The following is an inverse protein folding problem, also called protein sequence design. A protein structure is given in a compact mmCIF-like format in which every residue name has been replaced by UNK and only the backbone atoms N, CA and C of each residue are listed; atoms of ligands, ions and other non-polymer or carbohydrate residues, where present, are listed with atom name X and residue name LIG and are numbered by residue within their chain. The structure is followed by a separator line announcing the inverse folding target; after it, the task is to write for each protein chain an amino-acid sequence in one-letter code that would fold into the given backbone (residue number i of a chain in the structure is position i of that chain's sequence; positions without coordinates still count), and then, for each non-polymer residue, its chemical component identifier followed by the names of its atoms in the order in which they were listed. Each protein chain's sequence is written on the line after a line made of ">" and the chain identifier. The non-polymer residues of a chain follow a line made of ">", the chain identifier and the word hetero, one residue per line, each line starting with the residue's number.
data_IF_796137715129
#
_entry.id   IF_796137715129
#
_cell.length_a   1.000
_cell.length_b   1.000
_cell.length_c   1.000
_cell.angle_alpha   90.00
_cell.angle_beta   90.00
_cell.angle_gamma   90.00
#
_symmetry.space_group_name_H-M   'P 1'
#
loop_
_entity.id
_entity.type
_entity.pdbx_description
1 polymer ?
#
# COMPACT_ATOMS: atom_id res chain seq x y z
N UNK A 1 2.89 0.30 3.53
CA UNK A 1 1.58 -0.81 2.88
C UNK A 1 0.42 -0.21 3.18
N UNK A 2 -0.44 0.71 3.06
CA UNK A 2 -1.53 0.97 3.45
C UNK A 2 -2.75 1.33 2.39
N UNK A 3 -3.12 0.05 2.24
CA UNK A 3 -4.09 -0.06 1.13
C UNK A 3 -5.65 -0.57 2.13
N UNK A 4 -6.26 0.89 1.84
CA UNK A 4 -8.01 -0.03 2.31
C UNK A 4 -8.67 0.19 0.87
N UNK A 5 -9.05 -1.05 0.40
CA UNK A 5 -9.76 -1.51 -0.85
C UNK A 5 -10.89 -0.72 -0.91
N UNK A 6 -11.24 0.06 -2.15
CA UNK A 6 -12.51 1.00 -2.58
C UNK A 6 -12.82 1.79 -1.51
N UNK A 7 -12.08 2.66 -0.96
CA UNK A 7 -11.91 4.13 -0.25
C UNK A 7 -10.92 5.12 -0.66
N UNK A 8 -10.77 5.03 -1.81
CA UNK A 8 -10.34 6.25 -2.55
C UNK A 8 -11.14 7.20 -2.69
N UNK A 9 -10.53 8.38 -3.26
CA UNK A 9 -11.05 9.97 -3.54
C UNK A 9 -12.69 9.24 -4.49
N UNK A 10 -12.15 9.13 -5.43
CA UNK A 10 -13.64 8.96 -6.51
C UNK A 10 -14.31 7.93 -5.69
N UNK A 11 -14.27 7.03 -5.08
CA UNK A 11 -15.31 6.39 -4.22
C UNK A 11 -15.74 6.76 -3.12
N UNK A 12 -15.24 8.02 -2.95
CA UNK A 12 -15.39 8.98 -1.78
C UNK A 12 -16.66 9.64 -2.79
N UNK A 13 -16.30 10.28 -3.57
CA UNK A 13 -17.49 11.27 -4.11
C UNK A 13 -18.42 10.72 -4.23
N UNK A 14 -18.22 9.15 -4.88
CA UNK A 14 -19.22 8.64 -5.45
C UNK A 14 -19.93 8.09 -4.37
N UNK A 15 -19.44 7.67 -3.07
CA UNK A 15 -20.30 7.63 -2.04
C UNK A 15 -21.68 9.09 -1.30
N UNK A 16 -20.54 9.89 -1.60
CA UNK A 16 -21.21 11.36 -1.21
C UNK A 16 -22.59 12.27 -2.19
N UNK A 17 -21.73 12.32 -3.10
CA UNK A 17 -22.53 12.59 -4.26
C UNK A 17 -23.66 11.92 -5.43
N UNK A 18 -23.67 10.66 -4.86
CA UNK A 18 -24.15 9.56 -5.56
C UNK A 18 -23.85 9.59 -7.48
N UNK A 19 -24.06 8.49 -7.91
CA UNK A 19 -23.91 8.67 -9.05
C UNK A 19 -24.47 9.45 -9.96
N UNK A 20 -25.75 9.28 -10.01
CA UNK A 20 -26.77 10.58 -10.20
C UNK A 20 -26.40 12.37 -10.87
N UNK A 21 -25.55 12.93 -9.43
CA UNK A 21 -25.44 13.93 -9.87
C UNK A 21 -24.01 14.37 -10.73
N UNK A 22 -23.34 12.77 -11.23
CA UNK A 22 -22.17 12.79 -12.03
C UNK A 22 -22.24 12.41 -12.97
N UNK A 23 -22.01 14.02 -14.20
CA UNK A 23 -21.98 13.14 -15.81
C UNK A 23 -21.78 12.09 -16.06
N UNK A 24 -21.95 11.54 -17.13
CA UNK A 24 -21.85 10.16 -17.67
C UNK A 24 -20.62 10.27 -18.19
N UNK A 25 -19.94 11.39 -18.55
CA UNK A 25 -19.04 11.64 -19.44
C UNK A 25 -17.92 11.16 -18.29
N UNK A 26 -17.92 12.23 -17.34
CA UNK A 26 -16.89 12.13 -16.13
C UNK A 26 -16.80 11.03 -15.73
N UNK A 27 -18.00 10.04 -15.49
CA UNK A 27 -17.72 9.00 -15.14
C UNK A 27 -16.69 7.80 -15.69
N UNK A 28 -17.22 7.85 -17.16
CA UNK A 28 -16.25 7.31 -18.42
C UNK A 28 -14.48 7.52 -18.34
N UNK A 29 -14.29 8.60 -17.86
CA UNK A 29 -13.20 9.21 -18.25
C UNK A 29 -12.48 8.66 -16.59
N UNK A 30 -13.48 8.68 -15.59
CA UNK A 30 -12.41 8.05 -14.94
C UNK A 30 -12.30 6.89 -14.88
N UNK A 31 -12.62 5.70 -15.87
CA UNK A 31 -12.33 4.35 -15.71
C UNK A 31 -10.62 4.39 -15.74
N UNK A 32 -10.22 4.94 -16.75
CA UNK A 32 -8.38 4.81 -16.72
C UNK A 32 -7.81 4.80 -14.89
N UNK A 33 -8.40 5.60 -14.74
CA UNK A 33 -8.38 6.55 -13.16
C UNK A 33 -8.33 5.50 -12.40
N UNK A 34 -9.58 4.78 -12.06
CA UNK A 34 -10.27 3.72 -11.09
C UNK A 34 -8.97 3.01 -10.68
N UNK A 35 -8.09 2.39 -11.35
CA UNK A 35 -7.31 1.38 -11.02
C UNK A 35 -5.99 1.98 -9.92
N UNK A 36 -6.00 3.32 -10.48
CA UNK A 36 -4.80 4.29 -9.87
C UNK A 36 -5.60 4.73 -8.33
N UNK A 37 -6.94 5.03 -7.95
CA UNK A 37 -7.53 5.78 -7.56
C UNK A 37 -8.25 4.65 -6.29
N UNK A 38 -8.49 2.98 -6.62
CA UNK A 38 -9.29 2.29 -5.87
C UNK A 38 -8.23 2.24 -4.33
N UNK A 39 -7.13 2.03 -4.69
CA UNK A 39 -5.81 1.46 -3.33
C UNK A 39 -4.76 2.70 -3.57
N UNK A 40 -4.78 3.10 -2.27
CA UNK A 40 -3.19 4.36 -2.07
C UNK A 40 -2.08 3.26 -1.28
N UNK A 41 -1.85 2.21 -2.00
CA UNK A 41 -0.94 1.15 -1.07
C UNK A 41 0.60 1.76 -0.61
N UNK A 42 1.52 2.87 -1.26
CA UNK A 42 2.90 2.94 -1.08
C UNK A 42 3.00 4.18 -1.92
N UNK A 43 3.40 5.59 -1.05
CA UNK A 43 3.85 6.54 -1.54
C UNK A 43 5.36 6.32 -2.22
N UNK A 44 5.47 6.59 -3.33
CA UNK A 44 7.36 6.67 -3.55
C UNK A 44 8.09 7.72 -2.97
N UNK A 45 7.29 8.60 -2.58
CA UNK A 45 8.42 9.55 -1.60
C UNK A 45 9.09 9.56 -0.89
N UNK A 46 8.70 8.28 0.35
CA UNK A 46 9.86 8.20 1.48
C UNK A 46 11.13 7.55 0.96
N UNK A 47 10.70 7.11 -0.02
CA UNK A 47 12.30 5.95 -0.69
C UNK A 47 13.11 6.70 -1.41
N UNK A 48 12.66 7.56 -2.00
CA UNK A 48 13.34 8.75 -2.71
C UNK A 48 13.74 9.41 -1.73
N UNK A 49 13.47 10.19 -0.68
CA UNK A 49 14.23 11.17 0.26
C UNK A 49 15.03 10.24 0.85
N UNK A 50 14.82 9.25 1.29
CA UNK A 50 16.28 8.20 2.05
C UNK A 50 16.80 7.89 1.43
N UNK A 51 16.98 8.05 -0.43
CA UNK A 51 17.82 7.67 -1.15
C UNK A 51 18.63 9.12 -1.38
N UNK A 52 18.01 9.89 -1.57
CA UNK A 52 18.62 11.26 -1.42
C UNK A 52 19.26 11.43 -0.09
N UNK A 53 19.10 10.88 0.66
CA UNK A 53 19.79 11.22 2.94
C UNK A 53 21.00 10.35 2.35
N UNK A 54 20.85 9.14 2.13
CA UNK A 54 21.96 8.53 1.84
C UNK A 54 22.95 9.31 0.97
N UNK A 55 22.31 9.52 -0.37
CA UNK A 55 23.38 10.08 -0.99
C UNK A 55 24.34 11.49 -0.73
N UNK A 56 23.29 12.56 0.02
CA UNK A 56 24.23 13.21 0.67
C UNK A 56 24.95 13.26 1.97
N UNK A 57 25.05 12.12 2.74
CA UNK A 57 25.83 11.47 3.63
C UNK A 57 27.13 10.56 3.10
N UNK A 58 27.38 9.85 1.82
CA UNK A 58 27.93 9.38 0.94
C UNK A 58 28.69 9.94 0.43
N UNK A 59 28.74 11.58 -0.40
CA UNK A 59 29.10 12.50 -0.43
C UNK A 59 28.45 12.77 -2.04
N UNK A 60 28.10 11.71 -2.47
CA UNK A 60 27.76 11.73 -3.56
C UNK A 60 26.20 13.03 -4.38
N UNK A 61 26.92 13.59 -5.32
CA UNK A 61 25.99 14.70 -6.37
C UNK A 61 24.42 14.16 -6.66
N UNK A 62 23.82 14.85 -5.63
CA UNK A 62 22.19 14.84 -5.63
C UNK A 62 21.60 15.36 -6.74
N UNK A 63 22.15 16.17 -7.57
CA UNK A 63 21.20 15.98 -8.59
C UNK A 63 21.49 15.50 -9.94
N UNK A 64 22.55 14.76 -9.94
CA UNK A 64 23.15 13.29 -10.77
C UNK A 64 22.21 12.55 -10.61
N UNK A 65 21.79 12.07 -9.14
CA UNK A 65 21.20 11.07 -8.51
C UNK A 65 19.94 11.53 -9.32
N UNK A 66 19.19 12.82 -9.08
CA UNK A 66 17.98 13.02 -9.37
C UNK A 66 17.85 12.49 -10.51
N UNK A 67 18.75 12.81 -11.83
CA UNK A 67 18.53 12.49 -12.99
C UNK A 67 18.75 11.24 -13.28
N UNK A 68 19.23 10.21 -12.63
CA UNK A 68 19.10 8.84 -13.04
C UNK A 68 17.80 8.35 -12.47
N UNK A 69 17.50 8.95 -11.33
CA UNK A 69 16.11 8.23 -11.03
C UNK A 69 15.29 8.75 -11.77
N UNK A 70 15.46 10.08 -12.46
CA UNK A 70 14.01 10.15 -13.61
C UNK A 70 14.17 9.47 -14.74
N UNK A 71 16.00 9.45 -15.61
CA UNK A 71 15.89 8.43 -16.58
C UNK A 71 15.60 7.13 -16.43
N UNK A 72 15.73 6.36 -14.99
CA UNK A 72 15.35 5.11 -14.38
C UNK A 72 13.75 4.84 -14.42
N UNK A 73 12.90 5.73 -13.76
CA UNK A 73 11.36 5.79 -14.34
C UNK A 73 11.40 5.82 -15.67
N UNK A 74 11.33 6.81 -16.38
CA UNK A 74 11.18 6.88 -17.76
C UNK A 74 11.20 5.56 -18.52
N UNK A 75 12.27 4.70 -18.41
CA UNK A 75 12.81 3.35 -18.95
C UNK A 75 11.95 2.19 -18.32
N UNK A 76 11.64 2.49 -16.94
CA UNK A 76 11.05 1.46 -16.12
C UNK A 76 10.03 1.69 -17.13
N UNK A 77 9.15 2.89 -17.21
CA UNK A 77 7.67 3.03 -17.73
C UNK A 77 7.59 2.45 -19.26
N UNK A 78 8.26 2.20 -19.66
CA UNK A 78 8.78 1.81 -21.28
C UNK A 78 9.11 0.63 -21.32
N UNK A 79 9.43 0.07 -20.58
CA UNK A 79 9.63 -1.17 -20.36
C UNK A 79 8.50 -2.28 -19.88
N UNK A 80 7.96 -0.91 -19.11
CA UNK A 80 6.40 -1.71 -18.09
C UNK A 80 5.32 -2.10 -19.19
N UNK A 81 5.43 -1.09 -20.35
CA UNK A 81 4.59 -1.15 -21.01
C UNK A 81 4.23 -2.22 -21.74
N UNK A 82 5.46 -2.14 -22.48
CA UNK A 82 5.85 -3.09 -24.02
C UNK A 82 6.01 -4.38 -22.91
N UNK A 83 6.64 -4.43 -22.27
CA UNK A 83 6.45 -6.46 -21.31
C UNK A 83 4.77 -6.55 -21.00
N UNK A 84 4.12 -5.93 -20.28
CA UNK A 84 3.15 -5.81 -20.39
C UNK A 84 1.69 -6.14 -21.89
N UNK A 85 2.21 -5.72 -22.80
CA UNK A 85 1.70 -5.94 -23.78
C UNK A 85 2.32 -7.65 -24.83
N UNK A 86 3.29 -7.73 -24.47
CA UNK A 86 4.04 -8.81 -25.01
C UNK A 86 3.34 -10.45 -24.05
N UNK A 87 3.28 -9.51 -22.40
CA UNK A 87 2.71 -11.20 -22.00
C UNK A 87 1.03 -11.07 -21.76
N UNK A 88 0.19 -10.34 -22.27
CA UNK A 88 -0.87 -9.88 -22.82
C UNK A 88 -1.38 -10.69 -24.01
N UNK A 89 -0.52 -10.78 -24.79
CA UNK A 89 -0.18 -11.02 -26.23
C UNK A 89 -0.16 -12.76 -26.39
N UNK A 90 0.70 -13.40 -25.64
CA UNK A 90 1.29 -14.86 -25.55
C UNK A 90 0.58 -15.27 -24.56
N UNK A 91 0.07 -15.20 -23.70
CA UNK A 91 -0.38 -16.02 -22.35
C UNK A 91 -2.55 -15.24 -22.08
N UNK A 92 -3.06 -14.51 -23.08
CA UNK A 92 -3.83 -13.80 -22.61
C UNK A 92 -4.08 -12.86 -21.42
N UNK A 93 -4.38 -11.75 -21.88
CA UNK A 93 -4.20 -10.17 -21.16
C UNK A 93 -4.46 -11.30 -19.30
N UNK A 94 -2.97 -11.65 -19.01
CA UNK A 94 -2.69 -11.56 -17.86
C UNK A 94 -3.16 -10.70 -16.41
N UNK A 95 -3.65 -9.28 -16.97
CA UNK A 95 -4.26 -8.19 -16.06
C UNK A 95 -5.53 -7.89 -16.40
N UNK A 96 -6.18 -8.77 -17.38
CA UNK A 96 -7.22 -8.37 -17.88
C UNK A 96 -9.01 -7.74 -16.55
N UNK A 97 -8.42 -8.71 -15.46
CA UNK A 97 -9.36 -8.39 -14.19
C UNK A 97 -9.20 -7.03 -13.71
N UNK A 98 -7.99 -6.52 -13.83
CA UNK A 98 -8.19 -5.00 -13.30
C UNK A 98 -8.68 -3.54 -14.58
N UNK A 99 -8.56 -4.13 -15.56
CA UNK A 99 -9.35 -3.64 -16.08
C UNK A 99 -10.71 -3.51 -16.17
N UNK A 100 -10.88 -5.05 -16.92
CA UNK A 100 -12.82 -6.19 -16.58
C UNK A 100 -13.56 -5.17 -15.09
N UNK A 101 -12.67 -4.85 -14.10
CA UNK A 101 -13.05 -5.06 -12.78
C UNK A 101 -13.40 -2.81 -13.04
N UNK A 102 -12.97 -2.25 -13.30
CA UNK A 102 -12.85 -1.07 -13.89
C UNK A 102 -13.92 -0.35 -14.48
N UNK A 103 -14.04 -1.02 -16.00
CA UNK A 103 -15.15 -0.91 -16.74
C UNK A 103 -16.20 -1.15 -16.31
N UNK A 104 -16.30 -2.56 -15.50
CA UNK A 104 -18.12 -3.25 -15.53
C UNK A 104 -18.44 -2.11 -13.92
N UNK A 105 -17.21 -2.07 -13.06
CA UNK A 105 -17.70 -1.34 -11.91
C UNK A 105 -18.49 0.31 -12.36
N UNK A 106 -17.71 1.08 -13.48
CA UNK A 106 -18.27 2.18 -14.40
C UNK A 106 -19.60 2.06 -14.75
N UNK A 107 -19.44 0.74 -15.57
CA UNK A 107 -20.82 0.69 -16.35
C UNK A 107 -21.82 0.34 -15.79
N UNK A 108 -21.86 -0.46 -14.45
CA UNK A 108 -23.11 -0.90 -13.34
C UNK A 108 -23.17 0.54 -12.76
N UNK A 109 -22.49 1.98 -12.32
CA UNK A 109 -22.84 3.03 -11.98
C UNK A 109 -23.09 3.80 -12.78
N UNK A 110 -23.42 3.46 -14.40
CA UNK A 110 -24.15 4.31 -15.39
C UNK A 110 -25.48 3.47 -15.72
N UNK A 111 -25.92 2.47 -15.56
CA UNK A 111 -26.94 1.70 -15.39
C UNK A 111 -27.98 1.54 -14.34
N UNK A 112 -27.25 1.43 -13.52
CA UNK A 112 -27.99 1.07 -11.84
C UNK A 112 -27.17 2.94 -11.32
N UNK A 113 -28.03 3.87 -11.08
CA UNK A 113 -27.75 4.75 -10.60
C UNK A 113 -27.65 4.61 -9.41
N UNK A 114 -26.32 4.57 -8.25
CA UNK A 114 -25.96 4.58 -6.73
C UNK A 114 -26.57 5.62 -6.36
N UNK A 115 -27.68 5.80 -5.61
CA UNK A 115 -27.88 6.82 -4.18
C UNK A 115 -26.36 6.92 -3.24
N UNK A 116 -26.76 8.75 -2.61
CA UNK A 116 -25.54 8.79 -1.61
C UNK A 116 -25.91 7.58 -0.53
N UNK A 117 -24.87 6.94 0.45
CA UNK A 117 -24.39 5.75 1.26
C UNK A 117 -24.41 6.77 2.54
N UNK A 118 -25.43 7.52 2.88
CA UNK A 118 -25.79 7.66 4.22
C UNK A 118 -24.86 7.58 5.51
N UNK A 119 -25.04 6.05 5.31
CA UNK A 119 -24.13 4.65 6.61
C UNK A 119 -22.66 4.94 6.77
N UNK A 120 -22.20 4.49 5.39
CA UNK A 120 -20.69 4.96 5.20
C UNK A 120 -20.32 6.37 5.33
N UNK A 121 -20.51 7.06 5.44
CA UNK A 121 -20.73 8.65 5.06
C UNK A 121 -20.73 9.01 6.78
N UNK A 122 -21.55 8.46 7.56
CA UNK A 122 -21.49 8.35 8.99
C UNK A 122 -20.77 8.11 9.27
N UNK A 123 -20.34 6.68 8.71
CA UNK A 123 -19.30 5.90 9.50
C UNK A 123 -17.57 6.88 9.37
N UNK A 124 -17.53 7.09 8.29
CA UNK A 124 -16.28 8.18 7.98
C UNK A 124 -16.46 9.29 8.83
N UNK A 125 -17.31 9.84 9.08
CA UNK A 125 -17.64 11.22 9.73
C UNK A 125 -17.15 10.60 11.48
N UNK A 126 -17.54 9.92 11.71
CA UNK A 126 -17.11 9.49 12.81
C UNK A 126 -15.56 8.88 13.14
N UNK A 127 -15.10 8.37 11.94
CA UNK A 127 -13.69 7.63 12.51
C UNK A 127 -12.92 8.90 12.06
N UNK A 128 -13.63 9.81 11.47
CA UNK A 128 -12.44 11.28 11.08
C UNK A 128 -12.75 12.30 12.63
N UNK A 129 -14.00 12.19 12.81
CA UNK A 129 -13.89 12.99 14.60
C UNK A 129 -13.00 11.99 15.62
N UNK A 130 -13.18 10.77 15.80
CA UNK A 130 -12.22 10.23 16.61
C UNK A 130 -10.84 10.23 16.20
N UNK A 131 -10.14 9.82 15.00
CA UNK A 131 -8.77 10.29 14.44
C UNK A 131 -8.80 12.18 14.66
N UNK A 132 -9.23 12.91 14.47
CA UNK A 132 -9.10 14.43 14.72
C UNK A 132 -9.06 14.69 16.30
N UNK A 133 -10.15 14.30 17.07
CA UNK A 133 -10.34 14.08 18.53
C UNK A 133 -8.84 13.82 19.22
N UNK A 134 -8.22 12.84 18.72
CA UNK A 134 -7.16 12.22 19.00
C UNK A 134 -5.71 12.64 18.78
N UNK A 135 -5.88 13.39 17.67
CA UNK A 135 -4.78 14.31 16.83
C UNK A 135 -4.48 15.47 17.97
N UNK A 136 -5.89 16.09 18.22
CA UNK A 136 -6.06 17.68 18.97
C UNK A 136 -5.38 17.06 20.69
N UNK A 137 -6.26 16.05 20.85
CA UNK A 137 -5.14 15.68 22.47
C UNK A 137 -3.84 15.40 22.15
N UNK A 138 -3.46 14.60 21.32
CA UNK A 138 -2.04 14.47 21.54
C UNK A 138 -1.34 15.44 21.05
N UNK A 139 -1.47 16.63 20.08
CA UNK A 139 -1.02 18.06 20.20
C UNK A 139 -1.27 18.54 21.66
N UNK A 140 -1.56 18.60 22.69
CA UNK A 140 -2.03 18.94 23.75
C UNK A 140 -1.65 18.68 24.81
N UNK A 141 -1.38 17.24 24.53
CA UNK A 141 -1.56 16.22 26.06
C UNK A 141 -0.25 15.52 25.48
N UNK A 142 1.19 15.56 25.71
CA UNK A 142 2.02 14.74 25.79
C UNK A 142 2.13 13.29 26.26
N UNK A 143 1.10 13.31 27.52
CA UNK A 143 1.00 12.05 28.16
C UNK A 143 0.29 10.93 26.92
N UNK A 144 -0.91 11.66 26.42
CA UNK A 144 -2.02 10.77 25.65
C UNK A 144 -1.06 9.47 24.83
N UNK A 145 -1.88 8.18 25.60
CA UNK A 145 -1.16 7.02 24.95
C UNK A 145 -1.48 6.84 23.66
N UNK A 146 -2.87 6.86 22.97
CA UNK A 146 -3.52 6.52 22.05
C UNK A 146 -3.03 7.40 20.54
N UNK A 147 -2.28 6.05 19.63
CA UNK A 147 -1.61 6.94 18.57
C UNK A 147 -2.24 6.77 17.46
N UNK A 148 -3.02 8.12 16.44
CA UNK A 148 -3.76 8.05 15.69
C UNK A 148 -3.38 6.78 14.61
N UNK A 149 -2.29 6.96 14.54
CA UNK A 149 -1.75 5.84 13.31
C UNK A 149 -2.46 4.67 13.41
N UNK A 150 -2.33 4.18 14.56
CA UNK A 150 -3.28 2.82 15.29
C UNK A 150 -4.72 2.78 14.58
N UNK A 151 -5.67 3.63 13.89
CA UNK A 151 -6.47 3.55 13.55
C UNK A 151 -6.48 3.16 12.17
N UNK A 152 -6.02 3.60 11.19
CA UNK A 152 -6.02 3.08 9.82
C UNK A 152 -5.63 1.91 9.68
N UNK A 153 -4.37 1.45 10.32
CA UNK A 153 -4.22 0.64 10.11
C UNK A 153 -4.53 -1.20 10.53
N UNK A 154 -5.89 -0.40 11.44
CA UNK A 154 -6.90 -2.10 11.72
C UNK A 154 -7.49 -2.06 10.30
N UNK A 155 -8.02 -0.95 9.60
CA UNK A 155 -8.81 -1.41 8.76
C UNK A 155 -8.36 -1.61 7.12
N UNK A 156 -6.53 -2.14 7.14
CA UNK A 156 -5.76 -2.51 6.11
C UNK A 156 -6.06 -4.56 6.27
N UNK A 157 -6.15 -4.62 4.76
CA UNK A 157 -6.03 -6.32 4.60
C UNK A 157 -5.42 -7.53 5.28
N UNK A 158 -4.22 -6.46 5.15
CA UNK A 158 -3.16 -7.42 5.65
C UNK A 158 -2.41 -7.48 7.31
N UNK A 159 -3.17 -6.54 7.57
CA UNK A 159 -3.38 -6.37 9.43
C UNK A 159 -3.60 -7.48 9.75
N UNK A 160 -5.17 -8.15 8.78
CA UNK A 160 -6.00 -9.31 9.37
C UNK A 160 -4.74 -10.16 9.51
N UNK A 161 -4.17 -10.64 8.74
CA UNK A 161 -2.76 -11.25 8.72
C UNK A 161 -1.34 -11.32 10.05
N UNK A 162 -1.18 -9.87 10.39
CA UNK A 162 0.18 -9.37 10.83
C UNK A 162 -0.34 -9.56 12.02
N UNK A 163 -1.73 -9.37 12.41
CA UNK A 163 -2.05 -9.21 14.28
C UNK A 163 -1.29 -10.27 15.25
N UNK A 164 -1.40 -11.18 15.00
CA UNK A 164 -0.70 -12.11 15.45
C UNK A 164 0.75 -11.94 15.68
N UNK A 165 1.71 -12.06 14.65
CA UNK A 165 3.42 -11.28 14.66
C UNK A 165 3.59 -10.48 15.39
N UNK A 166 2.50 -9.61 15.21
CA UNK A 166 2.61 -8.07 15.82
C UNK A 166 2.60 -8.38 17.35
N UNK A 167 1.69 -8.91 17.52
CA UNK A 167 1.43 -9.47 18.98
C UNK A 167 2.61 -10.40 19.57
N UNK A 168 3.33 -11.13 18.76
CA UNK A 168 4.47 -12.14 19.21
C UNK A 168 5.65 -11.18 19.23
N UNK A 169 5.70 -10.41 18.50
CA UNK A 169 6.94 -9.05 17.88
C UNK A 169 6.86 -8.01 19.17
N UNK A 170 5.74 -7.51 19.79
CA UNK A 170 5.11 -7.11 20.92
C UNK A 170 6.00 -7.36 22.28
N UNK A 171 5.55 -8.58 22.37
CA UNK A 171 5.55 -9.86 23.65
C UNK A 171 7.40 -9.49 23.85
N UNK A 172 8.17 -10.05 22.66
CA UNK A 172 9.17 -10.60 22.31
C UNK A 172 10.01 -9.01 22.89
N UNK A 173 9.65 -7.84 22.36
CA UNK A 173 10.27 -6.52 22.55
C UNK A 173 10.46 -6.61 24.15
N UNK A 174 9.22 -6.41 24.26
CA UNK A 174 8.84 -6.27 25.94
C UNK A 174 9.66 -6.91 26.90
N UNK A 175 9.77 -7.96 26.65
CA UNK A 175 10.60 -9.16 27.34
C UNK A 175 12.08 -8.73 27.17
N UNK A 176 12.21 -8.46 26.36
CA UNK A 176 14.31 -8.33 25.87
C UNK A 176 14.46 -6.60 26.59
N UNK A 177 13.20 -5.56 26.10
CA UNK A 177 13.77 -4.50 26.83
C UNK A 177 13.47 -4.68 29.05
N UNK A 178 12.26 -5.55 29.30
CA UNK A 178 12.14 -5.44 30.95
C UNK A 178 13.59 -5.82 31.10
N UNK A 179 13.99 -7.15 30.57
CA UNK A 179 15.32 -8.03 31.43
C UNK A 179 16.52 -7.49 31.15
N UNK A 180 16.62 -6.88 29.89
CA UNK A 180 18.04 -6.59 29.43
C UNK A 180 18.54 -5.41 28.73
N UNK A 181 17.17 -4.16 28.86
CA UNK A 181 17.04 -2.83 28.72
C UNK A 181 17.63 -2.99 27.23
N UNK A 182 18.22 -2.08 26.96
CA UNK A 182 18.38 -0.85 25.42
C UNK A 182 19.61 -1.43 24.79
N UNK A 183 20.57 -2.33 24.97
CA UNK A 183 21.90 -2.70 25.29
C UNK A 183 21.95 -3.94 24.47
N UNK A 184 20.82 -4.66 25.25
CA UNK A 184 20.24 -6.33 25.03
C UNK A 184 19.22 -5.76 23.25
N UNK A 185 18.69 -5.22 23.43
CA UNK A 185 17.62 -4.90 22.05
C UNK A 185 18.59 -4.63 20.79
N UNK A 186 19.85 -3.78 21.05
CA UNK A 186 21.01 -3.54 20.01
C UNK A 186 21.29 -4.72 19.54
N UNK A 187 21.68 -5.57 20.41
CA UNK A 187 22.45 -6.63 20.09
C UNK A 187 21.41 -7.78 19.10
N UNK A 188 20.06 -8.26 19.64
CA UNK A 188 19.40 -8.60 19.30
C UNK A 188 18.72 -8.34 17.82
N UNK A 189 18.53 -7.26 17.71
CA UNK A 189 18.11 -6.71 16.41
C UNK A 189 18.65 -6.93 15.08
N UNK A 190 20.35 -7.20 15.06
CA UNK A 190 20.69 -8.21 13.36
C UNK A 190 19.65 -9.46 14.06
N UNK A 191 19.61 -10.18 14.68
CA UNK A 191 18.99 -11.80 14.34
C UNK A 191 17.21 -11.59 14.08
N UNK A 192 16.77 -10.40 14.44
CA UNK A 192 15.44 -10.20 14.08
C UNK A 192 15.34 -9.41 12.34
N UNK A 193 16.92 -8.69 12.03
CA UNK A 193 16.83 -8.26 10.84
C UNK A 193 17.16 -9.24 9.91
N UNK A 194 17.79 -10.96 10.25
CA UNK A 194 18.05 -11.99 9.77
C UNK A 194 16.63 -12.53 9.44
N UNK A 195 15.94 -12.84 9.86
CA UNK A 195 14.51 -13.75 10.37
C UNK A 195 13.82 -12.84 9.28
N UNK A 196 13.48 -11.28 8.65
CA UNK A 196 12.97 -11.09 7.81
C UNK A 196 13.39 -11.06 6.51
N UNK A 197 15.33 -11.09 6.20
CA UNK A 197 15.58 -11.15 5.30
C UNK A 197 15.96 -12.67 4.91
N UNK A 198 16.13 -13.71 5.52
CA UNK A 198 15.33 -14.95 5.82
C UNK A 198 14.28 -15.58 4.58
N UNK A 199 12.79 -14.39 5.05
CA UNK A 199 11.58 -14.68 4.85
C UNK A 199 11.79 -13.94 2.92
N UNK A 200 12.34 -13.42 2.69
CA UNK A 200 12.59 -12.19 1.72
C UNK A 200 13.47 -13.75 0.69
N UNK A 201 14.75 -14.00 1.75
CA UNK A 201 15.95 -14.95 0.07
C UNK A 201 15.09 -16.13 0.01
N UNK A 202 14.30 -17.10 0.92
CA UNK A 202 13.64 -18.34 0.57
C UNK A 202 12.59 -17.92 -0.17
N UNK A 203 11.36 -17.12 -0.49
CA UNK A 203 10.88 -16.55 -1.38
C UNK A 203 11.01 -16.26 -2.56
N UNK A 204 12.38 -15.58 -2.28
CA UNK A 204 13.04 -15.15 -4.05
C UNK A 204 13.97 -16.72 -4.38
N UNK A 205 14.33 -17.42 -3.57
CA UNK A 205 15.24 -18.48 -4.03
C UNK A 205 13.73 -19.59 -4.85
N UNK A 206 12.61 -19.77 -4.02
CA UNK A 206 11.51 -20.01 -4.73
C UNK A 206 10.81 -19.84 -6.11
N UNK A 207 10.90 -18.86 -5.81
CA UNK A 207 10.32 -17.63 -7.05
C UNK A 207 11.21 -17.96 -8.15
N UNK A 208 12.58 -17.96 -8.10
CA UNK A 208 13.83 -18.12 -8.97
C UNK A 208 13.61 -19.94 -9.81
N UNK A 209 13.60 -21.06 -8.95
CA UNK A 209 13.31 -22.71 -8.82
C UNK A 209 11.46 -22.57 -9.95
N UNK A 210 11.15 -22.10 -9.18
CA UNK A 210 9.62 -22.33 -10.51
C UNK A 210 9.68 -21.24 -12.07
N UNK A 211 10.39 -20.18 -11.78
CA UNK A 211 11.11 -19.84 -13.45
C UNK A 211 11.94 -20.67 -14.09
N UNK A 212 12.48 -21.16 -13.19
CA UNK A 212 13.40 -22.47 -14.26
C UNK A 212 12.66 -23.85 -14.71
N UNK A 213 12.00 -24.54 -13.61
CA UNK A 213 10.95 -25.73 -13.85
C UNK A 213 9.59 -25.71 -14.38
N UNK A 214 9.03 -24.42 -14.29
CA UNK A 214 7.75 -24.30 -14.99
C UNK A 214 7.09 -24.69 -14.07
N UNK A 215 6.96 -25.25 -13.54
CA UNK A 215 6.12 -25.65 -12.40
C UNK A 215 5.65 -24.39 -11.40
N UNK A 216 4.13 -24.71 -10.55
CA UNK A 216 3.68 -23.43 -9.89
C UNK A 216 4.50 -23.91 -8.68
N UNK A 217 5.48 -23.08 -8.33
CA UNK A 217 6.06 -23.06 -6.88
C UNK A 217 5.35 -22.73 -5.90
N UNK A 218 5.41 -22.97 -4.64
CA UNK A 218 4.94 -22.50 -3.44
C UNK A 218 5.36 -20.98 -3.21
N UNK A 219 4.52 -20.28 -3.62
CA UNK A 219 4.57 -18.58 -3.70
C UNK A 219 3.49 -18.13 -2.32
N UNK A 220 5.08 -18.02 -1.50
CA UNK A 220 4.99 -17.36 -0.17
C UNK A 220 4.32 -16.04 0.04
N UNK A 221 4.39 -15.71 -1.30
CA UNK A 221 3.31 -14.15 -1.71
C UNK A 221 2.22 -14.39 -2.43
N UNK A 222 1.14 -15.02 -2.06
CA UNK A 222 -0.52 -14.46 -2.26
C UNK A 222 -0.64 -12.74 -2.15
N UNK A 223 -0.71 -11.82 -2.62
CA UNK A 223 -0.90 -10.68 -3.68
C UNK A 223 -1.98 -10.44 -4.29
#
# INVERSE_FOLDING_TARGET
>A
MHGIHYFGPFQFFMAAAGSRKLANQTLTAAAPFWTFTKQFRNHPMPYILESFKLADRSGMDTCKLGRVIMLSVVVSFILTFWTFLQFSYKWGGISEGRGIEAYTTIARWLVRPVEPDMQSLGAIAVGALFVFTNTTLRLRLLWWPLHPLAYPIAGYAAFRHLWFPFFISWLLKWGILKHGGIQTYRRTFPFFLGLVLGDFTIGSVWGIIGLITGEPTYAFKQW
#
